data_IF_381863384822
#
_entry.id   IF_381863384822
#
_cell.length_a   1.000
_cell.length_b   1.000
_cell.length_c   1.000
_cell.angle_alpha   90.00
_cell.angle_beta   90.00
_cell.angle_gamma   90.00
#
_symmetry.space_group_name_H-M   'P 1'
#
loop_
_entity.id
_entity.type
_entity.pdbx_description
1 polymer ?
#
# COMPACT_ATOMS: atom_id res chain seq x y z
N UNK A 1 15.40 10.48 8.22
CA UNK A 1 15.38 10.31 7.01
C UNK A 1 13.67 11.42 6.77
N UNK A 2 14.55 12.48 5.66
CA UNK A 2 13.29 13.28 5.42
C UNK A 2 12.20 13.45 4.70
N UNK A 3 11.12 13.67 5.23
CA UNK A 3 9.71 13.86 4.55
C UNK A 3 10.10 13.99 2.88
N UNK A 4 10.92 15.35 2.73
CA UNK A 4 11.45 15.68 1.32
C UNK A 4 12.18 14.39 0.61
N UNK A 5 12.78 13.65 1.00
CA UNK A 5 13.70 12.64 0.70
C UNK A 5 12.85 11.76 -0.11
N UNK A 6 11.66 11.00 1.12
CA UNK A 6 10.88 10.03 0.67
C UNK A 6 10.27 10.62 -0.40
N UNK A 7 9.37 11.92 -0.51
CA UNK A 7 8.42 12.59 -1.84
C UNK A 7 9.33 11.93 -3.03
N UNK A 8 10.84 12.10 -3.10
CA UNK A 8 11.62 12.65 -4.13
C UNK A 8 11.86 11.62 -4.47
N UNK A 9 12.23 10.36 -3.73
CA UNK A 9 12.25 8.64 -4.42
C UNK A 9 10.65 8.22 -5.03
N UNK A 10 9.99 9.01 -4.27
CA UNK A 10 8.36 8.35 -4.84
C UNK A 10 8.12 9.16 -6.50
N UNK A 11 8.31 10.10 -6.44
CA UNK A 11 8.50 11.25 -7.54
C UNK A 11 9.33 10.22 -8.45
N UNK A 12 10.89 9.92 -8.76
CA UNK A 12 12.04 9.10 -9.55
C UNK A 12 11.07 7.94 -9.82
N UNK A 13 10.51 7.15 -8.92
CA UNK A 13 10.19 5.86 -9.47
C UNK A 13 8.87 5.97 -9.77
N UNK A 14 7.81 6.64 -9.52
CA UNK A 14 6.32 7.08 -10.04
C UNK A 14 5.89 7.95 -11.36
N UNK A 15 6.94 8.61 -10.55
CA UNK A 15 7.12 9.66 -11.90
C UNK A 15 6.05 11.35 -11.21
N UNK A 16 4.64 11.04 -11.36
CA UNK A 16 3.85 12.34 -10.45
C UNK A 16 4.02 11.56 -9.35
N UNK A 17 3.78 12.59 -8.65
CA UNK A 17 3.25 12.86 -6.50
C UNK A 17 2.81 14.11 -6.17
N UNK A 18 1.57 13.84 -5.78
CA UNK A 18 0.74 15.28 -5.44
C UNK A 18 0.22 15.29 -4.21
N UNK A 19 0.49 16.73 -3.23
CA UNK A 19 -0.36 16.57 -1.72
C UNK A 19 -1.13 16.93 -1.94
N UNK A 20 -1.61 15.58 -0.57
CA UNK A 20 -3.30 15.52 0.09
C UNK A 20 -2.90 16.23 1.56
N UNK A 21 -3.99 17.66 1.44
CA UNK A 21 -4.00 18.51 2.16
C UNK A 21 -3.15 18.29 3.36
N UNK A 22 -3.51 17.81 4.77
CA UNK A 22 -2.88 17.72 5.94
C UNK A 22 -2.25 15.87 6.14
N UNK A 23 -2.78 15.41 4.53
CA UNK A 23 -2.35 13.76 5.44
C UNK A 23 -1.08 13.16 4.70
N UNK A 24 -0.84 13.87 3.63
CA UNK A 24 0.68 13.62 2.86
C UNK A 24 0.62 13.29 1.54
N UNK A 25 0.89 12.73 0.95
CA UNK A 25 0.54 12.64 -0.89
C UNK A 25 0.27 11.36 -1.26
N UNK A 26 -0.03 11.52 -2.60
CA UNK A 26 -0.40 10.17 -3.08
C UNK A 26 -0.24 10.62 -4.98
N UNK A 27 -0.38 8.99 -5.58
CA UNK A 27 0.85 8.65 -6.45
C UNK A 27 0.29 7.86 -7.26
N UNK A 28 0.69 6.92 -8.49
CA UNK A 28 0.13 6.15 -8.97
C UNK A 28 1.60 5.20 -9.54
N UNK A 29 0.67 3.77 -9.30
CA UNK A 29 1.63 2.78 -9.60
C UNK A 29 1.05 1.36 -10.03
N UNK A 30 1.64 0.95 -11.23
CA UNK A 30 0.52 -0.44 -11.66
C UNK A 30 -1.01 0.14 -11.42
N UNK A 31 -1.44 0.67 -11.88
CA UNK A 31 -2.53 1.06 -12.44
C UNK A 31 -3.42 1.14 -10.36
N UNK A 32 -2.75 0.94 -9.81
CA UNK A 32 -3.40 1.65 -8.25
C UNK A 32 -2.73 2.92 -7.94
N UNK A 33 -3.54 3.26 -7.12
CA UNK A 33 -3.52 4.65 -5.87
C UNK A 33 -3.11 4.33 -4.57
N UNK A 34 -1.84 5.11 -4.30
CA UNK A 34 -1.13 4.95 -3.49
C UNK A 34 -0.98 6.40 -2.56
N UNK A 35 -0.75 6.12 -1.58
CA UNK A 35 -1.09 6.96 -0.21
C UNK A 35 0.81 7.25 0.40
N UNK A 36 1.29 8.25 0.50
CA UNK A 36 2.25 8.17 1.64
C UNK A 36 1.89 8.88 2.64
N UNK A 37 1.22 8.27 3.95
CA UNK A 37 0.71 9.31 4.77
C UNK A 37 1.59 9.75 6.34
N UNK A 38 1.70 10.86 5.92
CA UNK A 38 2.74 11.72 6.76
C UNK A 38 1.51 11.70 8.74
N UNK A 39 2.85 11.36 9.51
CA UNK A 39 2.33 10.78 10.73
C UNK A 39 3.10 11.99 11.63
N UNK A 40 2.91 12.05 12.76
CA UNK A 40 3.36 12.93 13.98
C UNK A 40 4.61 12.68 14.04
N UNK A 41 4.88 10.96 14.11
CA UNK A 41 6.24 10.39 14.11
C UNK A 41 7.23 10.14 13.20
N UNK A 42 8.21 10.80 12.71
CA UNK A 42 9.34 10.63 12.01
C UNK A 42 10.09 9.45 11.65
N UNK A 43 9.72 8.77 13.00
CA UNK A 43 10.60 7.34 12.75
C UNK A 43 10.10 6.27 12.52
N UNK A 44 8.21 6.91 11.95
CA UNK A 44 7.35 5.80 11.24
C UNK A 44 7.16 6.31 9.62
N UNK A 45 7.34 5.14 9.07
CA UNK A 45 6.67 5.53 7.44
C UNK A 45 5.55 4.82 7.13
N UNK A 46 4.48 5.33 6.47
CA UNK A 46 3.23 4.09 6.14
C UNK A 46 2.86 4.88 4.49
N UNK A 47 2.83 3.77 3.74
CA UNK A 47 2.38 3.56 2.64
C UNK A 47 0.63 2.84 2.63
N UNK A 48 0.10 3.07 1.61
CA UNK A 48 -0.80 2.05 2.11
C UNK A 48 -1.46 2.56 0.04
N UNK A 49 -2.45 1.36 -0.10
CA UNK A 49 -3.19 1.13 -1.44
C UNK A 49 -4.43 1.06 -0.38
N UNK A 50 -5.25 2.65 -0.40
CA UNK A 50 -6.18 2.64 0.03
C UNK A 50 -7.53 1.50 -0.51
N UNK A 51 -7.60 1.38 -2.01
CA UNK A 51 -8.75 0.65 -2.47
C UNK A 51 -7.94 0.21 -3.28
N UNK A 52 -7.50 -1.26 -3.35
CA UNK A 52 -7.27 -2.45 -4.71
C UNK A 52 -8.20 -2.29 -5.71
N UNK A 53 -8.13 -1.43 -6.83
CA UNK A 53 -8.91 -1.75 -8.11
C UNK A 53 -8.34 -2.95 -8.99
N UNK A 54 -9.41 -3.06 -9.96
CA UNK A 54 -9.27 -4.01 -10.52
C UNK A 54 -9.39 -5.75 -9.72
N UNK A 55 -9.93 -5.59 -8.93
CA UNK A 55 -10.11 -7.40 -8.51
C UNK A 55 -11.17 -7.79 -9.05
N UNK A 56 -11.15 -9.46 -9.58
CA UNK A 56 -11.70 -10.04 -9.94
C UNK A 56 -13.51 -10.16 -10.05
N UNK A 57 -13.21 -9.84 -8.34
CA UNK A 57 -14.74 -9.82 -8.34
C UNK A 57 -14.93 -8.95 -6.65
N UNK A 58 -16.16 -8.18 -6.28
CA UNK A 58 -16.75 -8.06 -4.97
C UNK A 58 -17.04 -8.76 -4.41
N UNK A 59 -17.23 -9.83 -4.26
CA UNK A 59 -18.09 -10.72 -3.30
C UNK A 59 -17.35 -10.79 -2.25
N UNK A 60 -17.92 -10.58 -0.82
CA UNK A 60 -17.42 -10.18 0.21
C UNK A 60 -17.33 -11.30 1.09
N UNK A 61 -17.72 -12.70 0.66
CA UNK A 61 -17.20 -13.75 1.29
C UNK A 61 -15.70 -14.05 0.91
N UNK A 62 -16.07 -13.75 -0.55
CA UNK A 62 -14.22 -14.67 -1.57
C UNK A 62 -13.03 -13.54 -0.86
N UNK A 63 -13.68 -12.05 -0.72
CA UNK A 63 -12.33 -11.26 -0.32
C UNK A 63 -11.75 -11.07 1.11
N UNK A 64 -13.01 -11.87 1.59
CA UNK A 64 -12.52 -12.15 3.28
C UNK A 64 -11.67 -13.19 3.27
N UNK A 65 -11.93 -14.38 2.75
CA UNK A 65 -10.47 -14.84 2.28
C UNK A 65 -9.60 -14.85 1.69
N UNK A 66 -9.35 -13.93 0.31
CA UNK A 66 -8.40 -13.81 -0.05
C UNK A 66 -7.55 -12.37 1.20
N UNK A 67 -8.01 -11.56 1.85
CA UNK A 67 -7.40 -10.58 2.80
C UNK A 67 -7.08 -11.97 3.80
N UNK A 68 -7.70 -12.32 4.47
CA UNK A 68 -6.91 -13.33 5.01
C UNK A 68 -5.69 -14.26 4.37
N UNK A 69 -5.94 -14.72 3.65
CA UNK A 69 -4.45 -15.31 2.82
C UNK A 69 -3.55 -14.41 3.00
N UNK A 70 -3.94 -12.80 2.29
CA UNK A 70 -2.76 -12.02 2.26
C UNK A 70 -2.38 -11.65 3.71
N UNK A 71 -2.73 -11.71 4.76
CA UNK A 71 -2.26 -11.58 6.51
C UNK A 71 -1.59 -12.46 6.85
N UNK A 72 -1.51 -13.98 6.24
CA UNK A 72 -1.20 -14.73 6.69
C UNK A 72 0.12 -15.01 5.70
N UNK A 73 0.05 -14.95 4.40
CA UNK A 73 1.20 -15.26 3.51
C UNK A 73 2.20 -14.22 3.02
N UNK A 74 1.84 -12.83 2.98
CA UNK A 74 2.76 -11.53 2.33
C UNK A 74 3.40 -10.89 3.51
N UNK A 75 4.65 -11.04 3.79
CA UNK A 75 5.64 -10.46 4.89
C UNK A 75 5.06 -9.02 5.27
N UNK A 76 5.41 -7.82 6.28
CA UNK A 76 5.06 -6.75 6.35
C UNK A 76 3.49 -6.38 5.80
N UNK A 77 2.74 -6.59 5.42
CA UNK A 77 1.62 -5.95 4.55
C UNK A 77 0.40 -6.17 5.78
N UNK A 78 -0.32 -5.65 5.97
CA UNK A 78 -1.71 -5.61 6.70
C UNK A 78 -2.67 -5.48 5.74
N UNK A 79 -3.88 -6.43 5.34
CA UNK A 79 -4.81 -6.27 4.51
C UNK A 79 -5.80 -6.00 5.22
N UNK A 80 -7.00 -5.42 5.09
CA UNK A 80 -8.17 -4.99 5.57
C UNK A 80 -9.18 -4.85 4.70
N UNK A 81 -10.30 -5.33 5.09
CA UNK A 81 -11.32 -5.46 4.04
C UNK A 81 -12.65 -4.39 5.05
N UNK A 82 -13.01 -3.46 4.06
CA UNK A 82 -13.87 -2.26 4.82
C UNK A 82 -15.17 -2.42 3.89
N UNK A 83 -16.07 -2.74 4.96
CA UNK A 83 -17.49 -3.36 4.45
C UNK A 83 -18.63 -2.46 4.03
N UNK A 84 -19.00 -1.26 4.63
CA UNK A 84 -19.56 -0.09 4.61
C UNK A 84 -19.95 0.37 2.84
N UNK A 85 -20.90 0.11 3.19
CA UNK A 85 -21.56 0.35 0.98
C UNK A 85 -21.07 -0.37 0.37
N UNK A 86 -19.73 -0.32 -0.14
CA UNK A 86 -19.55 -1.40 -0.99
C UNK A 86 -18.04 -2.01 -0.35
N UNK A 87 -17.83 -3.56 -0.50
CA UNK A 87 -16.31 -4.04 0.41
C UNK A 87 -15.82 -3.55 -0.44
N UNK A 88 -14.41 -3.22 -0.20
CA UNK A 88 -13.03 -2.23 -0.69
C UNK A 88 -11.91 -2.88 0.68
N UNK A 89 -10.82 -3.42 -0.45
CA UNK A 89 -9.81 -3.85 0.10
C UNK A 89 -8.62 -2.62 0.82
N UNK A 90 -8.47 -2.67 1.41
CA UNK A 90 -7.60 -1.41 2.00
C UNK A 90 -5.68 -2.10 2.16
N UNK A 91 -4.85 -1.92 1.74
CA UNK A 91 -3.15 -2.18 2.17
C UNK A 91 -2.67 -1.46 2.82
N UNK A 92 -1.74 -2.15 3.98
CA UNK A 92 -1.02 -0.97 5.14
C UNK A 92 0.01 -1.53 4.68
N UNK A 93 1.42 -0.72 4.54
CA UNK A 93 2.67 -1.21 5.34
C UNK A 93 3.27 0.19 6.26
N UNK A 94 3.45 -0.19 7.34
CA UNK A 94 4.20 0.91 8.44
C UNK A 94 5.64 0.05 8.28
N UNK A 95 6.58 0.85 8.92
CA UNK A 95 7.99 0.72 8.51
C UNK A 95 8.61 1.83 9.44
N UNK A 96 9.12 1.22 10.30
CA UNK A 96 10.23 2.12 11.22
C UNK A 96 11.31 2.40 11.01
N UNK A 97 12.02 3.12 10.59
CA UNK A 97 13.30 3.96 10.43
C UNK A 97 13.99 3.69 11.36
N UNK A 98 15.29 3.09 10.52
CA UNK A 98 16.35 3.08 11.53
C UNK A 98 17.98 4.27 10.84
N UNK A 99 18.72 4.76 11.65
CA UNK A 99 19.42 5.36 11.29
C UNK A 99 20.76 5.20 9.99
N UNK A 100 20.17 3.86 9.85
CA UNK A 100 21.17 3.18 8.94
C UNK A 100 20.40 2.97 7.00
N UNK A 101 19.30 3.50 7.38
CA UNK A 101 18.27 3.36 6.26
C UNK A 101 18.53 4.54 5.46
N UNK A 102 17.96 4.32 3.89
CA UNK A 102 17.83 6.02 3.10
C UNK A 102 16.81 5.32 2.68
N UNK A 103 16.03 6.58 1.96
CA UNK A 103 14.90 6.70 1.23
C UNK A 103 15.27 5.82 -0.28
N UNK A 104 16.10 5.96 -0.69
CA UNK A 104 16.54 5.60 -2.01
C UNK A 104 16.73 3.75 -2.13
N UNK A 105 16.49 3.38 -0.98
CA UNK A 105 16.56 1.91 -0.46
C UNK A 105 14.85 1.17 -0.10
N UNK A 106 14.41 2.04 1.25
CA UNK A 106 13.57 1.73 1.49
C UNK A 106 12.32 2.29 0.92
N UNK A 107 11.65 3.25 0.10
CA UNK A 107 10.84 3.28 -0.91
C UNK A 107 10.56 2.62 -1.93
N UNK A 108 11.65 1.73 -2.27
CA UNK A 108 11.56 1.16 -3.76
C UNK A 108 11.15 -0.05 -3.12
N UNK A 109 10.99 -0.57 -1.62
CA UNK A 109 10.88 -1.52 -1.16
C UNK A 109 9.97 -1.59 -0.60
N UNK A 110 9.02 -0.66 -0.29
CA UNK A 110 7.76 -0.74 0.02
C UNK A 110 6.82 -0.31 -0.78
N UNK A 111 7.28 0.18 -1.70
CA UNK A 111 6.29 0.08 -3.34
C UNK A 111 6.28 -1.20 -3.85
N UNK A 112 7.12 -1.81 -4.15
CA UNK A 112 7.18 -3.15 -4.57
C UNK A 112 6.40 -4.42 -3.42
N UNK A 113 6.59 -4.19 -1.92
CA UNK A 113 5.75 -5.11 -1.10
C UNK A 113 4.47 -4.83 -1.54
N UNK A 114 3.78 -3.82 -1.41
CA UNK A 114 2.28 -3.13 -1.91
C UNK A 114 2.22 -4.10 -3.19
N UNK A 115 3.10 -3.40 -4.20
CA UNK A 115 2.82 -3.70 -5.17
C UNK A 115 2.38 -5.44 -5.31
N UNK A 116 3.79 -6.17 -4.96
CA UNK A 116 3.44 -7.88 -4.73
C UNK A 116 2.15 -8.49 -4.04
N UNK A 117 1.53 -7.36 -3.00
CA UNK A 117 0.47 -7.78 -2.21
C UNK A 117 -0.52 -7.63 -3.26
N UNK A 118 -0.99 -6.64 -3.74
CA UNK A 118 -1.79 -6.22 -5.01
C UNK A 118 -2.31 -7.44 -5.64
N UNK A 119 -0.85 -8.05 -6.20
CA UNK A 119 -0.62 -9.37 -7.27
C UNK A 119 -1.63 -10.65 -6.79
N UNK A 120 -0.96 -10.41 -5.53
CA UNK A 120 -0.99 -11.87 -4.58
C UNK A 120 -2.47 -11.91 -4.39
N UNK A 121 -3.52 -10.85 -3.75
CA UNK A 121 -4.06 -10.43 -3.20
C UNK A 121 -5.34 -10.79 -5.07
N UNK A 122 -5.09 -10.58 -5.57
CA UNK A 122 -5.86 -10.90 -7.05
C UNK A 122 -6.11 -11.99 -7.21
N UNK A 123 -5.52 -12.57 -7.26
CA UNK A 123 -4.72 -14.23 -8.21
C UNK A 123 -5.64 -14.81 -6.59
N UNK A 124 -5.51 -14.74 -5.41
CA UNK A 124 -6.29 -15.56 -4.33
C UNK A 124 -7.49 -15.33 -5.00
N UNK A 125 -8.22 -14.05 -5.43
CA UNK A 125 -9.70 -14.04 -5.19
C UNK A 125 -9.98 -14.99 -6.57
N UNK A 126 -9.03 -15.03 -7.66
CA UNK A 126 -9.25 -15.28 -8.68
C UNK A 126 -9.25 -17.15 -8.55
N UNK A 127 -8.37 -17.64 -7.47
CA UNK A 127 -8.98 -19.16 -7.09
C UNK A 127 -10.00 -19.24 -6.69
N UNK A 128 -10.40 -18.51 -5.95
CA UNK A 128 -11.94 -18.81 -5.25
C UNK A 128 -13.13 -18.70 -5.83
N UNK A 129 -13.12 -18.02 -7.47
CA UNK A 129 -14.04 -17.89 -8.21
C UNK A 129 -14.48 -18.85 -8.38
#
# INVERSE_FOLDING_TARGET
>A
MKQDEIVNEIRRICGNVLPMSSLGWHFKYNDQVYFYVVGKDESMIRFCVPFVAGLPSQDKELLKKAVNDTNRNVKYIKALLAEKKAAKVYLDYDHKVTDKESAKEIVPHIIKALDFAVEYLGKRVREYL
#
